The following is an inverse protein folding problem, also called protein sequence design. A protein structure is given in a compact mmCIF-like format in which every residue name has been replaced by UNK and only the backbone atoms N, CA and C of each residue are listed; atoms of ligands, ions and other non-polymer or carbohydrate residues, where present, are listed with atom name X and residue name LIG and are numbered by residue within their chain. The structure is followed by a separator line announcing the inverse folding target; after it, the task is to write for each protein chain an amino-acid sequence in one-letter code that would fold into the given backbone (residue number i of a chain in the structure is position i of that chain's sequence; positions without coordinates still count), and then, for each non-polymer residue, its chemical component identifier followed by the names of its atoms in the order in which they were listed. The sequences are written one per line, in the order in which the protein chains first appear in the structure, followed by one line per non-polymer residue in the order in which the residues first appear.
data_IF_235412247727
#
_entry.id   IF_235412247727
#
_cell.length_a   1.000
_cell.length_b   1.000
_cell.length_c   1.000
_cell.angle_alpha   90.00
_cell.angle_beta   90.00
_cell.angle_gamma   90.00
#
_symmetry.space_group_name_H-M   'P 1'
#
loop_
_entity.id
_entity.type
_entity.pdbx_description
1 polymer ?
#
# COMPACT_ATOMS: atom_id res chain seq x y z
N UNK A 1 13.23 11.55 0.66
CA UNK A 1 11.48 12.09 1.11
C UNK A 1 10.86 10.72 1.29
N UNK A 2 10.80 10.41 2.95
CA UNK A 2 9.81 9.12 3.25
C UNK A 2 8.34 9.78 2.94
N UNK A 3 7.78 9.46 1.69
CA UNK A 3 6.40 9.77 1.50
C UNK A 3 5.45 8.68 1.80
N UNK A 4 4.83 9.18 3.23
CA UNK A 4 3.63 8.64 3.74
C UNK A 4 2.07 8.48 2.36
N UNK A 5 2.17 6.96 2.39
CA UNK A 5 0.66 7.14 1.79
C UNK A 5 -0.20 6.48 2.53
N UNK A 6 -1.31 7.24 2.30
CA UNK A 6 -2.61 6.63 3.01
C UNK A 6 -3.50 5.93 1.57
N UNK A 7 -3.48 4.82 1.17
CA UNK A 7 -4.27 4.31 0.13
C UNK A 7 -4.50 2.96 0.81
N UNK A 8 -5.91 2.76 0.06
CA UNK A 8 -6.72 1.26 -0.08
C UNK A 8 -6.21 0.23 -0.81
N UNK A 9 -5.41 -1.07 -0.03
CA UNK A 9 -4.84 -1.93 -0.34
C UNK A 9 -6.14 -2.83 -0.60
N UNK A 10 -5.98 -4.06 -1.13
CA UNK A 10 -7.55 -5.29 -1.07
C UNK A 10 -6.20 -5.97 -0.09
N UNK A 11 -6.83 -6.59 0.59
CA UNK A 11 -6.47 -7.71 1.42
C UNK A 11 -7.10 -8.92 0.93
N UNK A 12 -6.43 -9.55 0.56
CA UNK A 12 -6.80 -11.00 -0.20
C UNK A 12 -7.24 -11.84 0.99
N UNK A 13 -6.75 -11.97 1.99
CA UNK A 13 -7.59 -12.78 3.44
C UNK A 13 -8.95 -11.92 3.65
N UNK A 14 -8.72 -10.89 3.73
CA UNK A 14 -10.08 -10.42 4.23
C UNK A 14 -10.79 -10.02 3.40
N UNK A 15 -10.87 -10.41 2.11
CA UNK A 15 -11.37 -9.96 0.35
C UNK A 15 -12.18 -8.35 0.20
N UNK A 16 -11.50 -7.59 1.05
CA UNK A 16 -12.13 -6.62 0.94
C UNK A 16 -11.15 -5.25 0.56
N UNK A 17 -11.15 -4.23 0.47
CA UNK A 17 -10.56 -2.87 0.40
C UNK A 17 -10.01 -2.44 2.15
N UNK A 18 -8.93 -2.14 2.76
CA UNK A 18 -8.96 -1.15 3.76
C UNK A 18 -7.84 -0.28 3.57
N UNK A 19 -8.42 0.65 3.89
CA UNK A 19 -7.31 1.81 4.61
C UNK A 19 -6.01 1.48 5.15
N UNK A 20 -4.95 1.76 4.36
CA UNK A 20 -3.37 1.96 5.29
C UNK A 20 -2.90 2.26 5.39
N UNK A 21 -1.79 3.06 6.00
CA UNK A 21 -0.87 4.02 5.94
C UNK A 21 0.30 3.26 6.36
N UNK A 22 0.88 3.57 4.62
CA UNK A 22 1.56 2.82 4.37
C UNK A 22 3.11 3.91 3.55
N UNK A 23 4.42 3.73 3.72
CA UNK A 23 5.41 4.05 3.01
C UNK A 23 5.43 4.04 1.55
N UNK A 24 5.40 4.99 0.87
CA UNK A 24 5.87 4.68 -0.54
C UNK A 24 7.15 4.78 -0.71
N UNK A 25 7.54 3.78 -1.48
CA UNK A 25 8.89 4.02 -2.22
C UNK A 25 8.48 3.26 -3.80
N UNK A 26 9.59 4.66 -4.33
CA UNK A 26 9.65 5.03 -5.91
C UNK A 26 10.69 3.96 -6.15
N UNK A 27 10.38 3.22 -6.29
CA UNK A 27 11.58 2.60 -7.49
C UNK A 27 12.23 3.51 -8.76
N UNK A 28 13.27 3.60 -8.96
CA UNK A 28 14.22 4.18 -9.64
C UNK A 28 13.72 4.07 -11.15
N UNK A 29 13.18 3.07 -11.54
CA UNK A 29 11.92 2.86 -12.92
C UNK A 29 10.72 3.86 -12.53
N UNK A 30 10.72 4.36 -11.82
CA UNK A 30 9.31 5.20 -11.61
C UNK A 30 8.09 5.18 -11.18
N UNK A 31 8.34 3.31 -10.96
CA UNK A 31 7.62 2.81 -10.28
C UNK A 31 6.81 3.47 -8.68
N UNK A 32 5.30 3.74 -8.28
CA UNK A 32 5.33 3.85 -6.96
C UNK A 32 4.92 2.78 -6.14
N UNK A 33 4.91 2.15 -5.34
CA UNK A 33 5.09 0.79 -4.64
C UNK A 33 4.61 1.68 -3.02
N UNK A 34 3.62 1.86 -2.46
CA UNK A 34 2.91 1.48 -1.09
C UNK A 34 2.84 0.25 -0.54
N UNK A 35 4.11 -0.03 0.65
CA UNK A 35 4.02 -0.70 1.40
C UNK A 35 3.34 -0.49 2.89
N UNK A 36 2.63 -1.56 3.09
CA UNK A 36 1.98 -1.32 4.70
C UNK A 36 1.51 -2.68 5.18
N UNK A 37 0.61 -2.86 6.04
CA UNK A 37 0.43 -3.50 6.96
C UNK A 37 -1.07 -3.38 7.28
N UNK A 38 -1.62 -4.82 6.75
CA UNK A 38 -3.28 -4.71 6.78
C UNK A 38 -3.68 -4.89 8.85
N UNK A 39 -4.71 -3.49 8.65
CA UNK A 39 -4.83 -3.40 9.91
C UNK A 39 -5.91 -4.83 10.51
N UNK A 40 -6.55 -5.08 9.72
CA UNK A 40 -7.32 -6.43 10.42
C UNK A 40 -6.57 -7.94 10.17
N UNK A 41 -5.60 -7.97 9.67
CA UNK A 41 -5.21 -8.94 9.42
C UNK A 41 -3.93 -9.22 9.97
N UNK A 42 -3.10 -7.86 9.91
CA UNK A 42 -1.92 -8.10 10.14
C UNK A 42 -0.87 -8.93 9.27
N UNK A 43 -1.35 -8.94 8.05
CA UNK A 43 -0.22 -9.64 6.68
C UNK A 43 0.14 -7.92 5.95
N UNK A 44 1.37 -8.47 5.65
CA UNK A 44 2.17 -7.26 5.10
C UNK A 44 1.05 -7.56 3.50
N UNK A 45 0.96 -5.94 3.19
CA UNK A 45 -0.22 -5.69 2.30
C UNK A 45 0.76 -4.81 1.18
N UNK A 46 1.37 -4.78 0.46
CA UNK A 46 1.58 -3.89 -0.95
C UNK A 46 0.70 -3.07 -1.96
N UNK A 47 0.46 -1.95 -2.30
CA UNK A 47 -0.47 -1.73 -3.14
C UNK A 47 0.49 -1.09 -3.99
N UNK A 48 0.30 -1.62 -5.34
CA UNK A 48 0.41 -0.34 -6.25
C UNK A 48 -0.07 0.87 -6.39
N UNK A 49 0.16 2.09 -6.59
CA UNK A 49 -0.05 3.51 -6.93
C UNK A 49 0.16 3.40 -8.05
N UNK A 50 -0.85 3.08 -9.31
CA UNK A 50 -1.13 3.70 -10.43
C UNK A 50 -1.77 5.11 -10.27
N UNK A 51 -0.80 5.72 -11.37
CA UNK A 51 -1.33 7.01 -11.67
C UNK A 51 -2.69 7.58 -11.67
N UNK A 52 -3.30 8.09 -10.68
CA UNK A 52 -5.01 8.88 -10.99
C UNK A 52 -4.00 10.10 -11.68
#
# INVERSE_FOLDING_TARGET
MAETYKGTAYCVKCKEKHDFEGTISVSDSGRRTAKGVCPVCGTKISTFLKKA
#
